data_IF_796936256692
#
_entry.id   IF_796936256692
#
_cell.length_a   1.000
_cell.length_b   1.000
_cell.length_c   1.000
_cell.angle_alpha   90.00
_cell.angle_beta   90.00
_cell.angle_gamma   90.00
#
_symmetry.space_group_name_H-M   'P 1'
#
loop_
_entity.id
_entity.type
_entity.pdbx_description
1 polymer ?
#
# COMPACT_ATOMS: atom_id res chain seq x y z
N UNK A 1 16.53 22.67 -13.71
CA UNK A 1 17.09 21.39 -13.24
C UNK A 1 16.11 20.62 -13.63
N UNK A 2 16.56 19.31 -14.46
CA UNK A 2 15.04 18.17 -14.53
C UNK A 2 15.59 17.87 -12.93
N UNK A 3 14.25 17.11 -12.28
CA UNK A 3 14.37 16.23 -11.01
C UNK A 3 15.12 14.96 -11.01
N UNK A 4 15.69 14.40 -10.33
CA UNK A 4 16.55 13.39 -10.29
C UNK A 4 15.91 11.61 -10.94
N UNK A 5 16.15 11.48 -12.22
CA UNK A 5 15.58 10.54 -12.62
C UNK A 5 15.77 9.28 -12.33
N UNK A 6 16.31 9.20 -10.86
CA UNK A 6 16.80 7.74 -10.45
C UNK A 6 15.68 6.87 -9.48
N UNK A 7 14.78 7.82 -8.65
CA UNK A 7 14.10 7.44 -7.56
C UNK A 7 12.99 6.46 -8.28
N UNK A 8 13.04 5.10 -7.55
CA UNK A 8 11.95 4.51 -7.78
C UNK A 8 11.37 4.42 -6.56
N UNK A 9 9.82 4.13 -6.60
CA UNK A 9 9.04 4.17 -5.21
C UNK A 9 8.16 3.01 -5.35
N UNK A 10 8.23 1.94 -3.75
CA UNK A 10 7.71 1.37 -3.36
C UNK A 10 6.35 1.04 -3.11
N UNK A 11 5.12 1.48 -3.71
CA UNK A 11 3.73 1.01 -3.17
C UNK A 11 3.01 -0.14 -2.96
N UNK A 12 2.35 -0.24 -1.59
CA UNK A 12 1.78 -1.39 -0.90
C UNK A 12 0.60 -1.56 -0.60
N UNK A 13 -0.25 -1.96 -0.59
CA UNK A 13 -1.56 -2.08 0.03
C UNK A 13 -1.76 -3.40 0.40
N UNK A 14 -2.29 -3.87 2.17
CA UNK A 14 -2.52 -5.32 2.18
C UNK A 14 -3.89 -5.16 2.51
N UNK A 15 -4.73 -6.38 2.14
CA UNK A 15 -5.98 -6.57 2.24
C UNK A 15 -5.73 -7.78 3.84
N UNK A 16 -6.22 -7.08 4.69
CA UNK A 16 -5.79 -8.19 5.69
C UNK A 16 -7.35 -8.44 6.70
N UNK A 17 -7.49 -9.18 7.82
CA UNK A 17 -7.98 -9.72 8.43
C UNK A 17 -8.78 -8.73 9.90
N UNK A 18 -7.56 -7.72 10.03
CA UNK A 18 -7.82 -6.74 10.51
C UNK A 18 -8.18 -5.48 10.33
N UNK A 19 -8.54 -4.50 11.14
CA UNK A 19 -9.33 -3.33 10.90
C UNK A 19 -8.94 -2.19 11.66
N UNK A 20 -8.77 -0.93 11.47
CA UNK A 20 -8.23 0.15 11.76
C UNK A 20 -8.35 0.41 13.16
N UNK A 21 -9.32 0.19 14.13
CA UNK A 21 -8.89 0.10 15.63
C UNK A 21 -8.61 -1.25 16.10
N UNK A 22 -8.44 -2.11 15.12
CA UNK A 22 -7.34 -2.88 16.34
C UNK A 22 -6.21 -2.22 16.71
N UNK A 23 -6.00 -2.79 18.16
CA UNK A 23 -4.46 -2.47 19.00
C UNK A 23 -3.42 -3.18 18.23
N UNK A 24 -2.58 -2.59 18.24
CA UNK A 24 -1.26 -2.90 17.52
C UNK A 24 -0.94 -4.34 18.20
N UNK A 25 -0.86 -4.68 19.89
CA UNK A 25 -0.42 -5.91 20.31
C UNK A 25 -1.13 -6.86 19.59
N UNK A 26 -2.33 -6.68 18.79
CA UNK A 26 -3.44 -7.95 18.16
C UNK A 26 -2.73 -8.03 16.61
N UNK A 27 -1.88 -7.26 16.15
CA UNK A 27 -0.89 -7.76 14.63
C UNK A 27 -0.76 -9.30 14.64
N UNK A 28 -0.12 -9.54 15.42
CA UNK A 28 -0.15 -10.69 15.02
C UNK A 28 -0.80 -11.86 15.30
N UNK A 29 -1.52 -11.58 15.80
CA UNK A 29 -3.22 -12.79 15.32
C UNK A 29 -3.73 -12.42 14.17
N UNK A 30 -3.62 -11.43 13.48
CA UNK A 30 -4.53 -11.17 12.25
C UNK A 30 -3.41 -12.13 11.12
N UNK A 31 -4.11 -11.82 9.87
CA UNK A 31 -3.46 -12.72 8.86
C UNK A 31 -3.46 -11.26 7.18
N UNK A 32 -2.57 -11.05 6.72
CA UNK A 32 -2.41 -10.82 5.19
C UNK A 32 -3.29 -11.76 4.11
N UNK A 33 -4.13 -11.13 3.72
CA UNK A 33 -4.62 -12.31 2.77
C UNK A 33 -4.79 -11.85 1.12
N UNK A 34 -4.10 -10.54 1.00
CA UNK A 34 -4.03 -9.89 -0.36
C UNK A 34 -2.66 -8.70 0.28
N UNK A 35 -1.91 -9.07 -0.91
CA UNK A 35 -0.68 -8.15 -1.09
C UNK A 35 -0.48 -7.68 -2.85
N UNK A 36 -1.18 -6.22 -2.57
CA UNK A 36 -0.67 -5.35 -3.92
C UNK A 36 0.61 -4.73 -3.97
N UNK A 37 1.19 -4.99 -5.34
CA UNK A 37 2.61 -4.48 -4.93
C UNK A 37 3.14 -3.69 -6.56
N UNK A 38 3.08 -2.16 -5.90
CA UNK A 38 3.09 -1.30 -7.65
C UNK A 38 4.50 -0.50 -7.34
N UNK A 39 5.53 -0.24 -8.64
CA UNK A 39 6.39 0.82 -8.63
C UNK A 39 6.02 1.62 -9.11
N UNK A 40 6.46 2.78 -8.92
CA UNK A 40 6.37 4.30 -9.76
C UNK A 40 7.69 4.84 -10.04
N UNK A 41 8.17 5.58 -11.01
CA UNK A 41 9.32 6.70 -10.77
C UNK A 41 8.63 8.13 -9.70
N UNK A 42 9.50 8.59 -9.73
CA UNK A 42 9.65 9.99 -9.22
C UNK A 42 8.69 10.80 -9.65
N UNK A 43 8.31 10.68 -10.07
CA UNK A 43 7.16 11.38 -11.29
C UNK A 43 5.62 11.24 -11.04
N UNK A 44 5.44 9.50 -10.49
CA UNK A 44 4.84 8.72 -10.13
C UNK A 44 3.99 8.24 -11.15
N UNK A 45 4.87 7.71 -12.25
CA UNK A 45 4.37 7.01 -13.48
C UNK A 45 4.40 6.16 -13.07
N UNK A 46 2.90 4.79 -13.28
CA UNK A 46 3.60 3.04 -13.00
C UNK A 46 4.30 2.53 -13.97
N UNK A 47 5.59 1.92 -13.37
CA UNK A 47 6.69 1.18 -14.41
C UNK A 47 6.37 -0.50 -14.00
N UNK A 48 5.96 -0.41 -13.07
CA UNK A 48 5.09 -2.28 -13.29
C UNK A 48 3.77 -2.50 -12.11
N UNK A 49 3.49 -3.62 -11.99
CA UNK A 49 2.74 -3.65 -10.93
C UNK A 49 2.42 -5.51 -10.77
N UNK A 50 1.91 -5.39 -9.60
CA UNK A 50 1.50 -7.02 -9.05
C UNK A 50 1.03 -7.33 -8.31
N UNK A 51 0.32 -8.29 -8.00
CA UNK A 51 -0.98 -9.18 -7.29
C UNK A 51 -0.96 -10.07 -6.82
N UNK A 52 -0.53 -10.47 -5.03
CA UNK A 52 -0.77 -11.56 -4.73
C UNK A 52 -1.53 -12.15 -3.68
N UNK A 53 -2.70 -13.05 -3.87
CA UNK A 53 -3.63 -13.73 -2.94
C UNK A 53 -2.64 -14.71 -2.17
N UNK A 54 -2.72 -14.65 -0.76
CA UNK A 54 -2.06 -15.58 0.46
C UNK A 54 -2.69 -16.62 0.66
N UNK A 55 -2.83 -17.45 0.74
CA UNK A 55 -3.46 -18.85 1.02
C UNK A 55 -3.47 -18.76 2.36
N UNK A 56 -5.04 -19.25 3.19
CA UNK A 56 -5.03 -19.47 4.36
C UNK A 56 -6.26 -20.17 4.52
N UNK A 57 -6.77 -20.85 5.40
CA UNK A 57 -7.68 -21.71 5.75
C UNK A 57 -9.02 -20.31 5.74
N UNK A 58 -9.99 -20.53 5.06
CA UNK A 58 -10.98 -19.33 5.17
C UNK A 58 -11.79 -19.25 6.41
N UNK A 59 -11.76 -20.43 7.00
CA UNK A 59 -12.50 -20.70 8.43
C UNK A 59 -12.46 -19.63 9.34
N UNK A 60 -10.87 -19.65 9.15
CA UNK A 60 -10.07 -19.25 9.89
C UNK A 60 -9.68 -17.70 9.61
N UNK A 61 -9.40 -17.80 8.51
CA UNK A 61 -9.86 -15.70 7.99
C UNK A 61 -11.03 -15.32 8.04
N UNK A 62 -12.12 -16.16 7.88
CA UNK A 62 -13.53 -15.06 8.44
C UNK A 62 -13.90 -15.30 9.97
N UNK A 63 -12.97 -16.07 10.38
CA UNK A 63 -13.47 -16.38 12.15
C UNK A 63 -12.74 -14.72 12.71
N UNK A 64 -11.54 -14.32 12.43
CA UNK A 64 -10.75 -13.21 12.50
C UNK A 64 -11.02 -12.08 12.57
N UNK A 65 -12.47 -11.71 11.14
CA UNK A 65 -12.52 -10.66 11.06
C UNK A 65 -14.22 -10.40 11.96
N UNK A 66 -14.05 -8.72 11.69
CA UNK A 66 -15.68 -7.97 12.07
C UNK A 66 -16.22 -8.28 11.28
N UNK A 67 -17.82 -7.89 11.70
CA UNK A 67 -18.54 -7.70 10.55
C UNK A 67 -18.75 -7.14 8.96
N UNK A 68 -17.85 -6.17 9.29
CA UNK A 68 -17.31 -5.25 8.27
C UNK A 68 -16.78 -5.29 6.98
N UNK A 69 -15.66 -6.26 7.86
CA UNK A 69 -14.17 -6.56 7.05
C UNK A 69 -14.62 -7.91 6.50
N UNK A 70 -15.54 -9.04 7.13
CA UNK A 70 -15.94 -9.83 6.77
C UNK A 70 -17.19 -9.83 5.42
N UNK A 71 -17.98 -9.03 5.95
CA UNK A 71 -18.98 -8.58 3.94
C UNK A 71 -18.15 -8.12 2.97
N UNK A 72 -17.22 -6.95 3.76
CA UNK A 72 -16.55 -6.33 2.53
C UNK A 72 -15.39 -7.93 1.81
N UNK A 73 -14.69 -8.69 2.16
CA UNK A 73 -14.13 -9.55 1.72
C UNK A 73 -14.88 -10.62 0.97
N UNK A 74 -16.31 -10.86 1.39
CA UNK A 74 -17.18 -11.71 0.43
C UNK A 74 -17.28 -10.98 -0.97
N UNK A 75 -17.90 -9.66 -0.75
CA UNK A 75 -18.91 -9.16 -1.43
C UNK A 75 -17.83 -8.71 -3.03
N UNK A 76 -16.58 -8.91 -2.18
CA UNK A 76 -15.74 -8.35 -3.42
C UNK A 76 -14.55 -9.35 -3.71
N UNK A 77 -15.03 -10.89 -3.39
CA UNK A 77 -14.86 -12.57 -3.83
C UNK A 77 -13.57 -12.60 -3.30
N UNK A 78 -12.50 -11.74 -2.28
CA UNK A 78 -11.48 -12.14 -1.98
C UNK A 78 -10.99 -13.61 -1.01
N UNK A 79 -12.11 -13.69 -0.26
CA UNK A 79 -12.60 -14.93 0.30
C UNK A 79 -12.18 -16.27 -0.63
N UNK A 80 -12.90 -16.20 -2.11
CA UNK A 80 -12.84 -17.66 -2.99
C UNK A 80 -11.15 -17.35 -3.41
N UNK A 81 -10.73 -16.11 -3.60
CA UNK A 81 -9.22 -16.31 -4.10
C UNK A 81 -8.53 -17.00 -3.17
N UNK A 82 -8.78 -16.54 -1.62
CA UNK A 82 -7.94 -16.96 -0.49
C UNK A 82 -7.83 -18.24 -0.53
N UNK A 83 -9.44 -19.19 -0.73
CA UNK A 83 -9.33 -20.40 -0.63
C UNK A 83 -9.01 -21.40 -1.80
N UNK A 84 -8.15 -20.72 -3.01
CA UNK A 84 -7.94 -21.11 -4.45
C UNK A 84 -6.58 -21.05 -4.51
N UNK A 85 -6.05 -19.91 -3.27
CA UNK A 85 -4.22 -19.79 -3.77
C UNK A 85 -3.30 -20.70 -2.83
N UNK A 86 -1.99 -20.87 -3.53
CA UNK A 86 -1.13 -21.63 -3.56
C UNK A 86 -0.14 -21.22 -2.47
N UNK A 87 0.21 -19.41 -3.11
CA UNK A 87 1.39 -19.02 -2.26
C UNK A 87 1.27 -18.97 -0.71
N UNK A 88 1.68 -19.08 0.17
CA UNK A 88 2.05 -18.99 1.48
C UNK A 88 2.81 -17.66 1.73
N UNK A 89 2.29 -17.09 2.92
CA UNK A 89 2.89 -15.62 3.09
C UNK A 89 4.53 -15.41 3.15
N UNK A 90 5.10 -16.21 3.46
CA UNK A 90 7.14 -16.14 3.14
C UNK A 90 7.11 -16.38 1.87
N UNK A 91 6.38 -16.95 1.07
CA UNK A 91 6.37 -17.29 -0.58
C UNK A 91 6.04 -15.68 -1.10
N UNK A 92 4.67 -15.27 -0.70
CA UNK A 92 4.53 -13.81 -1.10
C UNK A 92 5.71 -12.84 -0.95
N UNK A 93 6.16 -13.00 0.35
CA UNK A 93 7.01 -12.02 0.87
C UNK A 93 8.21 -11.89 -0.12
N UNK A 94 8.85 -12.92 -0.61
CA UNK A 94 10.02 -13.19 -1.26
C UNK A 94 9.50 -12.69 -2.75
N UNK A 95 8.68 -13.14 -2.76
CA UNK A 95 7.80 -12.68 -4.57
C UNK A 95 7.82 -11.43 -4.31
N UNK A 96 7.05 -10.39 -3.66
CA UNK A 96 7.24 -9.36 -3.77
C UNK A 96 8.86 -8.50 -3.84
N UNK A 97 10.05 -9.12 -3.04
CA UNK A 97 10.88 -8.81 -2.73
C UNK A 97 11.64 -8.38 -4.15
N UNK A 98 11.36 -10.15 -4.97
CA UNK A 98 12.19 -10.18 -5.94
C UNK A 98 11.55 -9.20 -7.22
N UNK A 99 10.12 -9.00 -7.08
CA UNK A 99 9.78 -7.90 -7.83
C UNK A 99 10.08 -6.63 -7.51
N UNK A 100 10.10 -5.89 -6.05
CA UNK A 100 11.01 -4.65 -6.38
C UNK A 100 12.70 -4.80 -6.77
N UNK A 101 13.20 -6.02 -6.48
CA UNK A 101 14.44 -6.22 -7.19
C UNK A 101 14.40 -5.80 -8.47
N UNK A 102 13.73 -6.40 -9.56
CA UNK A 102 13.24 -6.33 -10.66
C UNK A 102 12.98 -5.36 -11.52
N UNK A 103 12.39 -4.75 -10.65
CA UNK A 103 11.80 -3.40 -11.04
C UNK A 103 13.04 -2.17 -10.41
N UNK A 104 13.97 -2.40 -10.07
CA UNK A 104 15.31 -1.23 -9.91
C UNK A 104 15.36 -0.62 -8.52
N UNK A 105 13.76 -1.20 -7.61
CA UNK A 105 14.12 -0.47 -6.24
C UNK A 105 15.45 -0.63 -5.07
N UNK A 106 16.33 -0.47 -4.75
CA UNK A 106 17.51 -0.36 -4.35
C UNK A 106 17.11 -0.74 -2.96
N UNK A 107 17.76 -1.57 -2.37
CA UNK A 107 17.64 -1.97 -0.39
C UNK A 107 17.23 -0.66 0.11
N UNK A 108 16.75 0.03 1.09
CA UNK A 108 16.83 0.80 1.75
C UNK A 108 16.66 2.10 1.43
N UNK A 109 16.39 2.55 -0.16
CA UNK A 109 15.98 3.72 -0.80
C UNK A 109 14.42 4.23 -1.11
N UNK A 110 14.19 3.41 -0.54
CA UNK A 110 11.77 3.27 -0.95
C UNK A 110 11.81 3.77 -0.01
N UNK A 111 10.74 4.92 0.72
CA UNK A 111 9.99 4.96 1.52
C UNK A 111 8.62 3.97 1.32
N UNK A 112 8.13 3.19 2.41
CA UNK A 112 6.46 2.59 1.86
C UNK A 112 5.53 3.57 1.38
N UNK A 113 5.27 3.44 0.13
CA UNK A 113 3.91 4.73 -0.66
C UNK A 113 2.78 3.83 -0.17
N UNK A 114 1.70 5.06 -0.05
CA UNK A 114 0.28 4.39 0.13
C UNK A 114 -0.76 5.94 0.86
N UNK A 115 -1.95 5.35 0.83
CA UNK A 115 -2.80 5.84 1.73
C UNK A 115 -3.06 5.20 3.15
N UNK A 116 -2.87 6.12 4.26
CA UNK A 116 -3.32 5.65 5.31
C UNK A 116 -2.16 4.09 5.80
N UNK A 117 -0.81 4.43 5.20
CA UNK A 117 -0.07 3.37 5.02
C UNK A 117 0.51 3.14 6.58
N UNK A 118 0.68 3.58 7.20
CA UNK A 118 0.81 3.21 8.74
C UNK A 118 0.19 1.69 9.35
N UNK A 119 -0.58 1.95 8.46
CA UNK A 119 -1.44 0.71 8.85
C UNK A 119 -0.83 -1.08 8.48
N UNK A 120 -0.86 -0.62 7.26
CA UNK A 120 0.21 -1.35 6.13
C UNK A 120 1.16 -2.11 7.02
N UNK A 121 2.36 -1.02 7.05
CA UNK A 121 3.44 -0.71 7.58
C UNK A 121 3.44 -1.80 8.83
N UNK A 122 2.47 -1.76 10.24
CA UNK A 122 2.74 -2.69 11.23
C UNK A 122 2.43 -3.92 10.84
N UNK A 123 2.10 -4.28 9.85
CA UNK A 123 1.26 -5.31 9.38
C UNK A 123 3.04 -6.57 8.60
N UNK A 124 3.60 -5.59 7.86
CA UNK A 124 4.70 -6.08 7.24
C UNK A 124 5.90 -5.83 8.14
N UNK A 125 5.83 -4.86 9.38
CA UNK A 125 6.94 -5.02 10.61
C UNK A 125 6.58 -6.35 11.22
N UNK A 126 5.17 -6.83 11.89
CA UNK A 126 5.23 -7.73 12.25
C UNK A 126 5.41 -9.02 11.68
N UNK A 127 5.00 -9.25 10.32
CA UNK A 127 4.82 -10.39 9.74
C UNK A 127 5.88 -10.43 8.78
N UNK A 128 6.13 -9.58 7.76
CA UNK A 128 6.86 -9.34 6.80
C UNK A 128 8.55 -8.94 6.74
N UNK A 129 9.30 -9.37 7.80
CA UNK A 129 10.36 -9.12 8.51
C UNK A 129 11.51 -8.39 7.46
N UNK A 130 11.37 -9.48 6.40
CA UNK A 130 12.65 -9.28 5.11
C UNK A 130 12.17 -7.83 4.35
N UNK A 131 11.00 -8.32 4.08
CA UNK A 131 10.31 -6.42 2.98
C UNK A 131 10.69 -5.78 4.07
N UNK A 132 10.38 -5.34 5.48
CA UNK A 132 10.58 -4.17 6.18
C UNK A 132 12.06 -4.14 5.91
N UNK A 133 12.95 -4.81 6.31
CA UNK A 133 14.28 -3.95 6.60
C UNK A 133 14.91 -3.78 5.19
N UNK A 134 14.09 -4.43 3.70
CA UNK A 134 14.21 -4.05 2.08
C UNK A 134 14.08 -2.60 1.91
N UNK A 135 12.84 -2.39 2.90
CA UNK A 135 12.44 -0.69 2.87
C UNK A 135 12.96 0.15 3.39
N UNK A 136 13.05 1.31 3.35
CA UNK A 136 13.57 2.54 3.87
C UNK A 136 12.20 2.61 5.17
N UNK A 137 12.92 2.91 6.32
CA UNK A 137 12.45 3.65 7.68
C UNK A 137 10.87 4.34 7.51
N UNK A 138 11.04 4.77 6.67
CA UNK A 138 9.96 6.69 6.66
C UNK A 138 9.04 6.11 5.49
N UNK A 139 7.62 6.31 5.93
CA UNK A 139 6.55 6.36 5.17
C UNK A 139 6.36 7.48 4.42
N UNK A 140 5.85 7.23 2.93
CA UNK A 140 4.93 8.35 2.33
C UNK A 140 3.75 8.30 2.02
N UNK A 141 3.03 8.87 3.21
CA UNK A 141 1.79 8.57 3.22
C UNK A 141 0.93 9.49 2.93
N UNK A 142 0.37 9.66 1.92
CA UNK A 142 -0.61 10.40 0.84
C UNK A 142 -1.88 11.02 1.30
N UNK A 143 -1.96 10.15 2.46
CA UNK A 143 -3.27 10.50 3.42
C UNK A 143 -2.62 11.45 4.17
N UNK A 144 -1.56 11.51 4.71
CA UNK A 144 -1.31 12.58 5.90
C UNK A 144 -0.81 13.95 4.92
N UNK A 145 -0.67 14.04 3.49
CA UNK A 145 -0.77 15.16 2.55
C UNK A 145 -1.88 15.61 2.15
N UNK A 146 -2.59 14.60 2.06
CA UNK A 146 -4.40 15.05 2.30
C UNK A 146 -4.90 15.80 2.97
N UNK A 147 -4.84 15.05 4.77
CA UNK A 147 -4.70 16.28 6.00
C UNK A 147 -4.34 17.23 5.92
N UNK A 148 -3.19 17.77 5.30
CA UNK A 148 -2.31 19.18 5.74
C UNK A 148 -3.26 19.62 4.34
N UNK A 149 -3.58 19.08 3.38
CA UNK A 149 -4.06 20.18 2.59
C UNK A 149 -5.50 20.70 2.85
N UNK A 150 -6.02 19.74 3.53
CA UNK A 150 -7.24 19.95 4.30
C UNK A 150 -7.51 21.04 5.28
N UNK A 151 -6.12 21.09 5.98
CA UNK A 151 -5.91 22.77 6.79
C UNK A 151 -5.48 23.57 6.36
N UNK A 152 -5.61 23.64 5.26
CA UNK A 152 -5.15 25.30 4.58
C UNK A 152 -6.21 25.18 3.70
N UNK A 153 -6.98 24.22 3.01
CA UNK A 153 -8.23 24.29 2.51
C UNK A 153 -9.23 23.38 2.52
N UNK A 154 -9.96 23.43 3.86
CA UNK A 154 -11.33 22.79 3.93
C UNK A 154 -12.31 22.04 2.93
N UNK A 155 -12.49 22.58 1.74
CA UNK A 155 -13.40 22.06 0.40
C UNK A 155 -12.28 21.06 -0.04
N UNK A 156 -11.37 20.88 0.25
CA UNK A 156 -10.52 20.08 -0.52
C UNK A 156 -10.93 18.85 -0.73
N UNK A 157 -11.19 17.70 -1.89
CA UNK A 157 -12.14 16.56 -1.48
C UNK A 157 -11.06 16.28 -3.03
N UNK A 158 -9.64 15.07 -2.73
CA UNK A 158 -9.61 14.23 -4.30
C UNK A 158 -10.61 12.95 -4.49
N UNK A 159 -10.96 13.21 -6.14
CA UNK A 159 -11.34 12.08 -6.26
C UNK A 159 -11.36 10.49 -6.15
N UNK A 160 -11.99 10.03 -4.95
CA UNK A 160 -12.14 8.33 -4.62
C UNK A 160 -12.75 7.69 -5.35
N UNK A 161 -12.45 6.39 -5.72
CA UNK A 161 -13.10 5.73 -6.05
C UNK A 161 -12.99 4.38 -4.95
N UNK A 162 -13.68 3.47 -4.71
CA UNK A 162 -13.17 2.43 -3.22
C UNK A 162 -13.78 1.20 -4.13
N UNK A 163 -13.03 0.27 -4.46
CA UNK A 163 -12.77 -0.88 -5.02
C UNK A 163 -12.59 -2.35 -3.89
N UNK A 164 -11.58 -1.84 -2.54
CA UNK A 164 -11.12 -2.71 -1.50
C UNK A 164 -10.91 -3.69 -2.49
N UNK A 165 -10.08 -3.55 -2.92
CA UNK A 165 -8.96 -4.40 -3.81
C UNK A 165 -7.75 -3.89 -3.67
N UNK A 166 -6.19 -4.66 -3.32
CA UNK A 166 -5.32 -3.95 -2.96
C UNK A 166 -4.69 -3.37 -4.17
N UNK A 167 -4.74 -3.91 -5.20
CA UNK A 167 -4.05 -3.13 -6.43
C UNK A 167 -4.95 -2.03 -7.10
N UNK A 168 -5.93 -2.19 -6.84
CA UNK A 168 -7.13 -1.09 -7.21
C UNK A 168 -6.55 0.32 -6.69
N UNK A 169 -6.34 -0.15 -5.46
CA UNK A 169 -6.45 1.17 -4.48
C UNK A 169 -4.94 1.85 -4.23
N UNK A 170 -4.38 1.29 -4.32
CA UNK A 170 -2.76 1.50 -4.47
C UNK A 170 -2.69 2.23 -5.86
N UNK A 171 -3.64 1.83 -6.76
CA UNK A 171 -3.45 2.63 -8.10
C UNK A 171 -4.07 4.24 -7.97
N UNK A 172 -5.16 4.33 -7.15
CA UNK A 172 -6.12 4.96 -6.59
C UNK A 172 -4.94 5.69 -5.81
N UNK A 173 -4.40 5.71 -4.99
CA UNK A 173 -3.52 6.08 -4.23
C UNK A 173 -2.26 6.84 -4.69
N UNK A 174 -1.97 6.15 -6.43
CA UNK A 174 -1.08 6.88 -6.99
C UNK A 174 -1.95 8.06 -7.66
N UNK A 175 -2.81 7.88 -7.79
CA UNK A 175 -3.19 8.61 -8.46
C UNK A 175 -3.70 10.16 -8.31
N UNK A 176 -3.90 10.39 -6.70
CA UNK A 176 -4.51 11.05 -5.48
C UNK A 176 -3.28 12.14 -6.03
N UNK A 177 -1.47 11.10 -5.35
CA UNK A 177 -0.24 11.47 -5.40
C UNK A 177 -0.14 12.28 -6.59
N UNK A 178 -0.43 11.90 -7.54
CA UNK A 178 -0.08 12.86 -9.01
C UNK A 178 -1.10 14.15 -8.90
N UNK A 179 -2.25 13.89 -8.23
CA UNK A 179 -2.69 15.38 -8.18
C UNK A 179 -2.54 16.40 -7.00
N UNK A 180 -1.74 15.69 -6.09
CA UNK A 180 -0.93 16.53 -5.32
C UNK A 180 0.53 17.42 -5.81
N UNK A 181 0.72 16.54 -6.51
CA UNK A 181 2.33 16.87 -7.41
C UNK A 181 1.82 17.88 -7.88
N UNK A 182 0.69 17.84 -8.87
CA UNK A 182 0.46 19.04 -9.88
C UNK A 182 0.26 20.11 -9.00
N UNK A 183 -0.50 20.09 -7.65
CA UNK A 183 -1.11 21.26 -7.10
C UNK A 183 0.03 21.72 -6.53
N UNK A 184 1.10 21.05 -6.65
CA UNK A 184 2.95 21.73 -5.04
C UNK A 184 3.74 22.40 -5.81
N UNK A 185 3.72 21.41 -7.54
CA UNK A 185 4.86 21.40 -7.67
C UNK A 185 5.35 22.84 -8.70
N UNK A 186 4.40 23.69 -9.20
CA UNK A 186 4.11 24.62 -9.73
C UNK A 186 4.54 25.84 -8.49
N UNK A 187 4.09 25.80 -7.15
CA UNK A 187 4.62 26.61 -6.30
C UNK A 187 6.11 26.45 -5.88
N UNK A 188 6.33 25.37 -5.71
CA UNK A 188 7.76 25.09 -5.41
C UNK A 188 9.01 25.46 -6.34
N UNK A 189 8.13 25.77 -7.86
CA UNK A 189 8.81 26.19 -8.84
C UNK A 189 9.43 27.75 -8.77
N UNK A 190 8.28 28.37 -8.12
CA UNK A 190 8.44 29.60 -7.81
C UNK A 190 8.95 30.40 -7.13
N UNK A 191 9.12 29.35 -6.14
CA UNK A 191 9.84 29.25 -4.70
C UNK A 191 11.49 29.31 -4.94
N UNK A 192 11.93 28.89 -6.15
CA UNK A 192 12.93 28.16 -6.53
C UNK A 192 13.90 29.11 -7.63
N UNK A 193 13.52 30.48 -7.65
CA UNK A 193 13.89 31.30 -8.52
C UNK A 193 14.10 33.02 -7.77
#
# INVERSE_FOLDING_TARGET
MPLPSKRRLAWIDLETTGYTELHRQLIYKQLILEIGVLVTDGDFNVVAQHNIVVRHPVDEAIALCDENVRQMHTDNGLFEEVAKATTDLKTAEKQVIAFLIDNCVEPGTSPLCGNGIHFDRMFIEAQLPELNAYLHYRNLDISAVKEFIKTISSGFEPPKRRSHRALDDILESVQEARTYRDLIAPALLALSR
#
